data_IF_243345938917
#
_entry.id   IF_243345938917
#
_cell.length_a   1.000
_cell.length_b   1.000
_cell.length_c   1.000
_cell.angle_alpha   90.00
_cell.angle_beta   90.00
_cell.angle_gamma   90.00
#
_symmetry.space_group_name_H-M   'P 1'
#
loop_
_entity.id
_entity.type
_entity.pdbx_description
1 polymer ?
#
# COMPACT_ATOMS: atom_id res chain seq x y z
N UNK A 1 15.07 -69.16 -0.86
CA UNK A 1 14.63 -69.73 0.21
C UNK A 1 13.68 -69.07 1.25
N UNK A 2 12.29 -69.06 0.98
CA UNK A 2 11.58 -68.08 1.85
C UNK A 2 10.89 -68.65 2.99
N UNK A 3 11.07 -68.01 4.45
CA UNK A 3 10.44 -68.68 5.23
C UNK A 3 9.18 -67.77 5.63
N UNK A 4 8.40 -67.56 5.76
CA UNK A 4 6.64 -67.04 6.44
C UNK A 4 6.98 -67.66 7.58
N UNK A 5 6.93 -66.54 8.99
CA UNK A 5 6.23 -66.80 9.74
C UNK A 5 4.41 -66.62 10.23
N UNK A 6 4.08 -67.79 11.15
CA UNK A 6 2.36 -67.34 11.03
C UNK A 6 2.18 -66.95 12.09
N UNK A 7 1.20 -66.19 12.09
CA UNK A 7 0.38 -65.66 13.32
C UNK A 7 -0.89 -66.73 14.06
N UNK A 8 -0.33 -67.91 14.63
CA UNK A 8 -0.96 -68.06 15.73
C UNK A 8 0.25 -68.86 17.00
N UNK A 9 0.30 -68.30 17.80
CA UNK A 9 1.05 -69.26 18.98
C UNK A 9 1.39 -68.46 20.22
N UNK A 10 0.58 -67.59 20.88
CA UNK A 10 0.85 -66.98 21.83
C UNK A 10 -0.45 -67.00 22.88
N UNK A 11 -0.89 -67.88 23.67
CA UNK A 11 -1.86 -67.99 24.57
C UNK A 11 -1.60 -69.63 25.54
N UNK A 12 -1.91 -69.24 26.39
CA UNK A 12 -1.32 -70.07 27.36
C UNK A 12 -0.13 -70.11 28.44
N UNK A 13 -0.17 -69.50 29.05
CA UNK A 13 0.26 -69.59 30.94
C UNK A 13 -0.17 -69.12 31.69
N UNK A 14 -1.08 -69.52 32.61
CA UNK A 14 -1.65 -69.04 33.64
C UNK A 14 -0.50 -69.08 34.66
N UNK A 15 -0.76 -67.81 35.74
CA UNK A 15 -0.04 -67.75 37.65
C UNK A 15 -0.99 -67.12 38.26
N UNK A 16 -1.54 -67.51 38.85
CA UNK A 16 -1.95 -66.88 40.19
C UNK A 16 -1.12 -66.31 40.96
N UNK A 17 -1.91 -64.63 40.89
CA UNK A 17 -0.89 -63.98 41.91
C UNK A 17 -2.36 -63.15 42.77
N UNK A 18 -2.18 -63.49 44.18
CA UNK A 18 -2.94 -62.91 44.82
C UNK A 18 -3.02 -61.21 45.10
N UNK A 19 -3.51 -60.32 44.64
CA UNK A 19 -3.57 -59.00 44.21
C UNK A 19 -4.21 -58.09 46.05
N UNK A 20 -3.58 -57.71 46.69
CA UNK A 20 -4.13 -56.46 47.47
C UNK A 20 -4.27 -55.61 47.02
N UNK A 21 -5.84 -55.14 47.59
CA UNK A 21 -5.81 -53.76 46.62
C UNK A 21 -5.10 -52.72 47.36
N UNK A 22 -4.14 -51.81 46.09
CA UNK A 22 -3.48 -50.66 46.36
C UNK A 22 -4.89 -49.64 46.54
N UNK A 23 -4.84 -48.88 47.23
CA UNK A 23 -5.66 -47.77 47.08
C UNK A 23 -5.00 -47.05 46.12
N UNK A 24 -5.14 -47.02 44.63
CA UNK A 24 -5.20 -45.81 44.00
C UNK A 24 -6.07 -44.67 44.30
N UNK A 25 -4.85 -43.66 44.43
CA UNK A 25 -5.41 -42.30 44.50
C UNK A 25 -5.82 -42.24 43.60
N UNK A 26 -6.82 -41.59 42.83
CA UNK A 26 -7.77 -40.38 41.95
C UNK A 26 -6.70 -39.77 41.22
N UNK A 27 -5.61 -40.02 39.86
CA UNK A 27 -5.65 -38.62 39.36
C UNK A 27 -6.89 -37.96 39.08
N UNK A 28 -6.63 -36.71 38.90
CA UNK A 28 -7.88 -35.73 38.73
C UNK A 28 -7.39 -36.19 37.18
N UNK A 29 -8.04 -36.33 36.58
CA UNK A 29 -8.31 -36.33 34.84
C UNK A 29 -8.19 -35.03 34.53
N UNK A 30 -6.79 -34.86 34.00
CA UNK A 30 -5.99 -33.44 32.72
C UNK A 30 -7.43 -32.85 32.61
N UNK A 31 -7.37 -31.50 33.23
CA UNK A 31 -8.34 -30.47 32.42
C UNK A 31 -8.50 -30.44 30.78
N UNK A 32 -9.94 -30.05 30.88
CA UNK A 32 -9.81 -30.70 29.77
C UNK A 32 -9.20 -29.32 28.72
N UNK A 33 -8.63 -29.53 27.54
CA UNK A 33 -7.50 -28.30 26.54
C UNK A 33 -8.77 -26.68 26.92
N UNK A 34 -8.55 -25.66 27.62
CA UNK A 34 -9.12 -25.00 27.72
C UNK A 34 -9.35 -24.39 25.80
N UNK A 35 -10.11 -24.17 25.54
CA UNK A 35 -10.77 -23.58 24.23
C UNK A 35 -10.48 -22.12 24.55
N UNK A 36 -9.24 -21.82 24.10
CA UNK A 36 -8.87 -20.39 23.58
C UNK A 36 -9.52 -19.77 22.55
N UNK A 37 -10.70 -19.33 22.85
CA UNK A 37 -11.50 -18.65 21.56
C UNK A 37 -10.43 -17.29 21.38
N UNK A 38 -10.09 -17.23 20.36
CA UNK A 38 -9.25 -16.06 19.93
C UNK A 38 -10.10 -14.84 19.91
N UNK A 39 -9.65 -13.92 21.03
CA UNK A 39 -10.34 -12.69 21.12
C UNK A 39 -10.71 -11.67 19.51
N UNK A 40 -12.05 -11.67 19.26
CA UNK A 40 -12.20 -10.94 18.17
C UNK A 40 -11.51 -9.81 17.73
N UNK A 41 -10.53 -10.25 16.42
CA UNK A 41 -9.72 -8.70 16.04
C UNK A 41 -10.21 -7.30 15.98
N UNK A 42 -10.05 -6.68 16.32
CA UNK A 42 -10.76 -5.25 15.90
C UNK A 42 -10.49 -4.90 14.41
N UNK A 43 -11.65 -4.17 13.88
CA UNK A 43 -11.49 -3.58 12.81
C UNK A 43 -10.70 -2.36 12.93
N UNK A 44 -9.72 -2.03 11.67
CA UNK A 44 -9.24 -1.13 11.67
C UNK A 44 -8.83 -0.72 9.98
N UNK A 45 -8.36 0.29 9.85
CA UNK A 45 -8.16 1.20 8.72
C UNK A 45 -6.95 2.25 9.01
N UNK A 46 -5.87 2.40 8.42
CA UNK A 46 -4.78 2.84 8.23
C UNK A 46 -4.99 3.32 6.55
N UNK A 47 -4.48 4.73 6.48
CA UNK A 47 -4.19 4.91 5.21
C UNK A 47 -3.15 6.42 5.12
N UNK A 48 -2.87 6.89 4.27
CA UNK A 48 -2.13 8.24 4.36
C UNK A 48 -3.35 9.05 4.51
N UNK A 49 -2.24 10.48 4.96
CA UNK A 49 -2.98 11.51 5.01
C UNK A 49 -4.59 11.97 4.30
N UNK A 50 -4.76 11.95 2.96
CA UNK A 50 -5.36 11.91 2.30
C UNK A 50 -6.65 11.41 1.71
N UNK A 51 -6.46 9.81 2.87
CA UNK A 51 -7.60 8.62 2.96
C UNK A 51 -8.53 9.39 4.08
N UNK A 52 -8.47 10.82 4.65
CA UNK A 52 -9.35 11.63 5.51
C UNK A 52 -9.65 12.76 4.91
N UNK A 53 -9.16 13.42 3.79
CA UNK A 53 -10.11 14.45 3.38
C UNK A 53 -10.86 14.92 2.34
N UNK A 54 -10.16 14.05 1.62
CA UNK A 54 -11.29 13.96 0.34
C UNK A 54 -12.98 13.34 0.89
N UNK A 55 -13.90 13.44 -0.12
CA UNK A 55 -15.16 13.16 0.22
C UNK A 55 -15.93 12.96 -1.25
N UNK A 56 -15.41 13.49 -2.44
CA UNK A 56 -16.24 13.19 -3.64
C UNK A 56 -17.53 13.97 -3.59
N UNK A 57 -17.43 15.01 -2.90
CA UNK A 57 -19.23 15.56 -2.41
C UNK A 57 -19.95 14.48 -1.56
N UNK A 58 -19.99 13.12 -1.22
CA UNK A 58 -20.11 12.14 -0.23
C UNK A 58 -20.50 12.42 0.89
N UNK A 59 -20.64 11.61 1.98
CA UNK A 59 -20.87 11.87 3.04
C UNK A 59 -19.72 11.55 3.96
N UNK A 60 -18.92 10.92 3.15
CA UNK A 60 -17.38 9.60 3.85
C UNK A 60 -16.86 9.93 3.57
N UNK A 61 -15.23 10.56 4.06
CA UNK A 61 -14.00 10.15 3.48
C UNK A 61 -13.78 8.70 3.22
N UNK A 62 -12.37 7.99 2.61
CA UNK A 62 -12.24 6.98 2.17
C UNK A 62 -12.19 5.88 3.55
N UNK A 63 -11.31 6.56 4.41
CA UNK A 63 -11.57 5.50 5.58
C UNK A 63 -12.48 5.29 5.63
N UNK A 64 -13.49 6.20 6.19
CA UNK A 64 -14.58 5.63 6.82
C UNK A 64 -15.61 4.98 6.17
N UNK A 65 -15.35 5.28 4.26
CA UNK A 65 -16.18 4.21 3.64
C UNK A 65 -15.56 2.46 3.53
N UNK A 66 -14.40 2.26 4.02
CA UNK A 66 -14.00 1.37 4.26
C UNK A 66 -14.42 0.69 5.35
N UNK A 67 -13.82 1.16 6.65
CA UNK A 67 -14.20 1.26 7.89
C UNK A 67 -15.69 1.12 7.92
N UNK A 68 -16.70 1.69 7.46
CA UNK A 68 -18.09 0.94 7.43
C UNK A 68 -18.33 0.37 7.08
N UNK A 69 -17.90 -0.66 5.80
CA UNK A 69 -17.96 -1.80 5.19
C UNK A 69 -17.83 -3.01 5.87
N UNK A 70 -16.43 -2.64 6.55
CA UNK A 70 -16.03 -3.64 6.90
C UNK A 70 -16.52 -4.46 8.26
N UNK A 71 -16.83 -2.85 9.23
CA UNK A 71 -17.62 -3.41 10.39
C UNK A 71 -18.90 -3.54 10.40
N UNK A 72 -19.54 -3.47 8.96
CA UNK A 72 -20.79 -4.55 8.78
C UNK A 72 -20.56 -5.62 7.92
N UNK A 73 -19.54 -6.52 8.01
CA UNK A 73 -19.11 -7.71 7.31
C UNK A 73 -19.16 -7.62 6.06
N UNK A 74 -18.41 -6.57 5.45
CA UNK A 74 -18.08 -6.62 4.00
C UNK A 74 -16.92 -7.13 3.97
N UNK A 75 -16.51 -7.59 2.60
CA UNK A 75 -15.27 -8.30 2.19
C UNK A 75 -14.24 -6.67 2.29
N UNK A 76 -13.05 -7.04 2.61
CA UNK A 76 -12.05 -6.46 3.23
C UNK A 76 -11.79 -5.40 2.16
N UNK A 77 -11.14 -6.41 1.02
CA UNK A 77 -10.68 -5.48 -0.46
C UNK A 77 -11.51 -4.95 -0.99
N UNK A 78 -12.68 -5.42 -0.88
CA UNK A 78 -13.88 -4.84 -2.12
C UNK A 78 -14.19 -3.12 -0.91
N UNK A 79 -14.04 -3.58 0.54
CA UNK A 79 -14.29 -2.11 0.87
C UNK A 79 -12.87 -1.10 1.09
N UNK A 80 -11.83 -1.59 1.11
CA UNK A 80 -10.89 -0.87 0.82
C UNK A 80 -10.66 0.53 -0.53
N UNK A 81 -11.01 -0.95 -1.48
CA UNK A 81 -11.37 -0.48 -2.95
C UNK A 81 -12.03 0.47 -3.37
N UNK A 82 -13.51 0.34 -2.16
CA UNK A 82 -14.31 1.30 -2.46
C UNK A 82 -14.45 2.68 -1.94
N UNK A 83 -13.24 2.37 -0.52
CA UNK A 83 -12.63 3.74 -0.12
C UNK A 83 -12.03 4.66 -0.73
N UNK A 84 -10.68 3.63 -1.49
CA UNK A 84 -9.69 4.86 -2.12
C UNK A 84 -10.40 5.08 -3.58
N UNK A 85 -11.60 4.72 -3.92
CA UNK A 85 -11.95 5.30 -4.82
C UNK A 85 -12.83 6.76 -5.34
N UNK A 86 -13.29 6.67 -3.88
CA UNK A 86 -14.03 8.63 -3.18
C UNK A 86 -12.83 9.37 -4.11
N UNK A 87 -11.04 8.96 -3.58
CA UNK A 87 -10.28 9.99 -4.31
C UNK A 87 -9.81 9.66 -5.47
N UNK A 88 -10.10 8.59 -6.29
CA UNK A 88 -9.73 8.48 -7.82
C UNK A 88 -10.54 9.35 -8.59
N UNK A 89 -11.71 9.26 -7.87
CA UNK A 89 -13.26 10.02 -8.82
C UNK A 89 -13.13 11.66 -8.19
N UNK A 90 -12.45 11.82 -6.93
CA UNK A 90 -12.39 13.54 -6.65
C UNK A 90 -12.03 14.57 -7.28
N UNK A 91 -12.79 14.98 -7.96
CA UNK A 91 -11.22 16.20 -8.96
C UNK A 91 -10.92 17.42 -8.47
N UNK A 92 -10.80 17.67 -7.12
CA UNK A 92 -10.27 18.36 -5.58
C UNK A 92 -9.06 17.13 -5.32
N UNK A 93 -9.03 16.41 -5.79
CA UNK A 93 -7.53 14.99 -5.61
C UNK A 93 -6.61 15.19 -7.34
N UNK A 94 -5.45 16.21 -7.06
CA UNK A 94 -4.77 16.30 -8.04
C UNK A 94 -3.73 15.28 -7.96
N UNK A 95 -3.45 14.07 -7.37
CA UNK A 95 -2.33 13.44 -7.54
C UNK A 95 -2.89 12.13 -7.51
N UNK A 96 -4.15 11.80 -7.41
CA UNK A 96 -4.90 9.95 -7.51
C UNK A 96 -5.95 10.32 -8.22
N UNK A 97 -6.30 9.25 -9.70
CA UNK A 97 -7.03 9.04 -10.33
C UNK A 97 -7.56 10.20 -11.12
N UNK A 98 -8.71 10.57 -11.50
CA UNK A 98 -9.27 11.57 -12.27
C UNK A 98 -9.36 12.87 -11.90
N UNK A 99 -8.67 13.75 -12.67
CA UNK A 99 -7.92 15.10 -11.95
C UNK A 99 -6.13 15.40 -11.86
N UNK A 100 -6.30 13.52 -11.68
CA UNK A 100 -4.16 13.72 -11.29
C UNK A 100 -3.35 14.62 -12.23
N UNK A 101 -2.00 15.32 -11.49
CA UNK A 101 -1.37 15.60 -12.52
C UNK A 101 -0.62 15.08 -13.59
N UNK A 102 -0.80 15.12 -14.82
CA UNK A 102 -0.36 14.82 -16.04
C UNK A 102 0.94 14.03 -16.22
N UNK A 103 0.97 13.50 -17.30
CA UNK A 103 2.62 13.21 -17.58
C UNK A 103 3.06 14.27 -18.75
N UNK A 104 4.26 14.41 -18.81
CA UNK A 104 5.01 15.60 -19.46
C UNK A 104 4.32 15.85 -20.81
N UNK A 105 3.19 14.76 -21.54
CA UNK A 105 2.62 14.75 -22.67
C UNK A 105 1.28 15.24 -22.60
N UNK A 106 0.90 15.59 -21.29
CA UNK A 106 -0.36 15.78 -20.68
C UNK A 106 -1.54 14.85 -20.55
N UNK A 107 -1.02 13.89 -20.25
CA UNK A 107 -1.86 12.63 -20.52
C UNK A 107 -1.51 11.98 -18.97
N UNK A 108 -3.21 11.67 -18.81
CA UNK A 108 -3.13 10.90 -16.79
C UNK A 108 -2.73 9.90 -16.89
N UNK A 109 -1.59 8.87 -16.45
CA UNK A 109 -1.27 7.68 -16.63
C UNK A 109 -1.54 7.13 -15.26
N UNK A 110 -2.18 6.23 -15.17
CA UNK A 110 -2.45 5.81 -13.58
C UNK A 110 -1.86 4.43 -13.29
N UNK A 111 -1.29 4.10 -11.83
CA UNK A 111 -0.94 3.33 -11.58
C UNK A 111 -1.97 2.33 -10.12
N UNK A 112 -2.21 1.21 -10.20
CA UNK A 112 -2.50 0.69 -8.94
C UNK A 112 -2.42 -0.79 -8.65
N UNK A 113 -1.98 -1.03 -7.33
CA UNK A 113 -2.08 -2.61 -6.69
C UNK A 113 -3.08 -3.04 -5.24
N UNK A 114 -3.45 -4.06 -5.87
CA UNK A 114 -4.58 -4.46 -4.47
C UNK A 114 -4.30 -5.75 -4.20
N UNK A 115 -4.14 -6.04 -2.70
CA UNK A 115 -3.19 -7.48 -2.50
C UNK A 115 -4.27 -8.00 -1.10
N UNK A 116 -4.50 -9.10 -1.33
CA UNK A 116 -5.25 -10.27 -0.35
C UNK A 116 -4.36 -10.81 0.71
N UNK A 117 -4.19 -10.34 1.83
CA UNK A 117 -3.04 -11.29 2.64
C UNK A 117 -3.40 -12.70 2.43
N UNK A 118 -4.84 -12.74 2.84
CA UNK A 118 -5.00 -13.88 3.53
C UNK A 118 -5.51 -15.29 2.21
N UNK A 119 -5.65 -14.89 0.97
CA UNK A 119 -5.81 -15.43 -0.36
C UNK A 119 -4.18 -15.34 -0.80
N UNK A 120 -3.25 -14.62 -0.81
CA UNK A 120 -2.38 -14.69 -1.36
C UNK A 120 -2.30 -14.11 -2.78
N UNK A 121 -3.11 -13.31 -2.98
CA UNK A 121 -3.45 -12.44 -3.83
C UNK A 121 -3.76 -11.26 -4.26
N UNK A 122 -2.93 -11.05 -5.23
CA UNK A 122 -3.08 -9.60 -5.78
C UNK A 122 -3.10 -9.51 -7.60
N UNK A 123 -3.79 -8.18 -7.68
CA UNK A 123 -3.89 -7.59 -8.96
C UNK A 123 -3.20 -6.14 -9.06
N UNK A 124 -2.71 -5.76 -10.46
CA UNK A 124 -2.07 -4.30 -10.26
C UNK A 124 -2.42 -3.75 -12.08
N UNK A 125 -2.26 -2.83 -12.00
CA UNK A 125 -2.19 -1.62 -13.16
C UNK A 125 -1.81 -0.67 -13.42
N UNK A 126 -0.91 -0.37 -14.17
CA UNK A 126 0.34 1.03 -14.45
C UNK A 126 0.25 1.28 -16.06
N UNK A 127 0.82 2.60 -15.68
CA UNK A 127 0.33 3.42 -16.96
C UNK A 127 -1.09 3.39 -17.72
N UNK A 128 -2.02 3.15 -17.11
CA UNK A 128 -3.02 2.91 -17.49
C UNK A 128 -3.86 4.30 -17.89
N UNK A 129 -4.29 4.36 -18.86
CA UNK A 129 -5.01 5.56 -19.56
C UNK A 129 -6.69 5.75 -19.55
N UNK A 130 -7.83 6.65 -19.32
CA UNK A 130 -8.56 6.48 -19.81
C UNK A 130 -10.31 6.28 -18.89
N UNK A 131 -8.90 5.16 -17.72
CA UNK A 131 -10.38 4.96 -16.81
C UNK A 131 -9.79 5.53 -15.35
N UNK A 132 -11.26 5.88 -14.81
CA UNK A 132 -10.86 7.16 -13.48
C UNK A 132 -10.38 6.32 -12.38
N UNK A 133 -10.69 5.02 -11.88
CA UNK A 133 -11.21 3.94 -11.28
C UNK A 133 -9.70 2.63 -11.30
N UNK A 134 -8.44 3.10 -11.71
CA UNK A 134 -7.74 2.17 -11.69
C UNK A 134 -7.21 1.19 -10.34
N UNK A 135 -7.53 1.40 -9.21
CA UNK A 135 -7.79 0.27 -8.15
C UNK A 135 -9.30 -0.53 -8.74
N UNK A 136 -10.20 -0.23 -9.30
CA UNK A 136 -11.25 -1.73 -9.27
C UNK A 136 -10.31 -2.24 -10.79
N UNK A 137 -9.88 -1.83 -11.57
CA UNK A 137 -9.26 -2.71 -13.19
C UNK A 137 -8.49 -3.15 -12.19
N UNK A 138 -7.41 -3.10 -11.06
CA UNK A 138 -6.40 -4.02 -10.71
C UNK A 138 -7.51 -5.01 -9.38
N UNK A 139 -8.44 -4.64 -9.26
CA UNK A 139 -9.05 -5.60 -8.57
C UNK A 139 -9.65 -6.44 -9.32
N UNK A 140 -10.42 -6.53 -10.85
CA UNK A 140 -10.98 -6.71 -11.67
C UNK A 140 -9.71 -8.41 -12.20
N UNK A 141 -8.31 -7.44 -12.17
CA UNK A 141 -7.23 -8.36 -12.64
C UNK A 141 -7.26 -9.51 -11.38
N UNK A 142 -6.77 -9.24 -10.18
CA UNK A 142 -6.83 -10.02 -9.51
C UNK A 142 -7.66 -11.22 -9.44
N UNK A 143 -9.66 -10.93 -9.84
CA UNK A 143 -10.36 -11.41 -9.60
C UNK A 143 -10.82 -12.06 -10.72
N UNK A 144 -10.26 -12.18 -11.82
CA UNK A 144 -10.68 -12.92 -13.14
C UNK A 144 -9.43 -13.68 -13.71
N UNK A 145 -8.08 -13.32 -13.38
CA UNK A 145 -7.11 -13.90 -14.07
C UNK A 145 -6.25 -14.26 -13.32
N UNK A 146 -5.12 -14.74 -13.36
CA UNK A 146 -4.16 -15.70 -12.97
C UNK A 146 -2.78 -14.58 -13.06
N UNK A 147 -2.77 -13.47 -13.62
CA UNK A 147 -1.96 -12.13 -13.99
C UNK A 147 -1.95 -11.76 -13.12
N UNK A 148 -0.69 -10.96 -12.98
CA UNK A 148 -0.58 -10.05 -11.57
C UNK A 148 -0.47 -8.75 -11.99
N UNK A 149 -0.09 -8.13 -12.91
CA UNK A 149 0.30 -6.91 -13.45
C UNK A 149 0.12 -6.79 -15.24
N UNK A 150 -1.03 -5.77 -15.58
CA UNK A 150 -1.17 -5.39 -16.89
C UNK A 150 -0.62 -4.08 -16.75
N UNK A 151 -0.28 -3.88 -18.18
CA UNK A 151 -0.02 -2.60 -18.51
C UNK A 151 -0.24 -1.70 -19.82
N UNK A 152 -0.43 -0.07 -19.49
CA UNK A 152 -0.73 0.80 -20.71
C UNK A 152 -1.59 0.20 -21.61
N UNK A 153 -1.59 0.36 -22.81
CA UNK A 153 -2.37 0.13 -23.94
C UNK A 153 -3.05 -1.48 -23.43
N UNK A 154 -2.72 -2.65 -22.95
CA UNK A 154 -3.15 -3.94 -22.46
C UNK A 154 -4.18 -3.81 -21.55
N UNK A 155 -3.50 -2.98 -20.66
CA UNK A 155 -4.38 -2.90 -19.33
C UNK A 155 -5.73 -1.90 -19.63
N UNK A 156 -5.70 -1.42 -20.16
CA UNK A 156 -6.57 -0.63 -21.06
C UNK A 156 -7.58 -1.02 -21.90
N UNK A 157 -7.45 -2.38 -22.84
CA UNK A 157 -8.22 -3.30 -23.52
C UNK A 157 -8.71 -4.18 -22.64
N UNK A 158 -7.68 -5.00 -21.30
CA UNK A 158 -8.55 -5.44 -20.62
C UNK A 158 -9.49 -4.82 -19.68
N UNK A 159 -9.23 -3.62 -19.18
CA UNK A 159 -10.49 -3.03 -18.69
C UNK A 159 -12.04 -2.94 -19.35
N UNK A 160 -11.58 -2.48 -20.76
CA UNK A 160 -12.66 -2.12 -21.72
C UNK A 160 -13.80 -3.15 -21.97
N UNK A 161 -12.65 -4.86 -22.06
CA UNK A 161 -13.87 -5.81 -22.35
C UNK A 161 -14.36 -6.18 -20.64
N UNK A 162 -13.40 -5.98 -19.59
CA UNK A 162 -14.66 -6.09 -18.52
C UNK A 162 -15.39 -4.86 -18.04
N UNK A 163 -15.84 -4.25 -19.10
CA UNK A 163 -17.05 -3.21 -18.91
C UNK A 163 -16.26 -1.90 -18.40
N UNK A 164 -15.41 -1.25 -18.22
CA UNK A 164 -15.11 0.17 -17.60
C UNK A 164 -15.36 0.51 -19.00
N UNK A 165 -15.87 2.14 -18.55
CA UNK A 165 -15.96 3.47 -19.39
C UNK A 165 -14.16 3.66 -19.79
N UNK A 166 -13.78 3.64 -20.81
CA UNK A 166 -13.08 4.49 -21.45
C UNK A 166 -13.11 5.83 -21.73
N UNK A 167 -13.00 6.96 -20.93
CA UNK A 167 -12.71 8.27 -21.33
C UNK A 167 -11.79 8.67 -22.43
N UNK A 168 -11.69 9.72 -23.26
CA UNK A 168 -10.56 9.86 -23.98
C UNK A 168 -9.32 11.22 -23.26
N UNK A 169 -9.58 11.72 -22.31
CA UNK A 169 -9.48 12.40 -21.71
C UNK A 169 -9.44 12.26 -19.88
N UNK A 170 -8.98 12.33 -19.38
CA UNK A 170 -8.87 12.45 -17.67
C UNK A 170 -8.60 13.57 -16.80
N UNK A 171 -8.23 14.80 -18.09
CA UNK A 171 -8.01 15.92 -17.27
C UNK A 171 -8.77 16.48 -16.62
N UNK A 172 -8.85 17.64 -15.90
CA UNK A 172 -9.52 18.31 -15.29
C UNK A 172 -9.03 19.40 -15.52
N UNK A 173 -10.28 21.25 -15.49
CA UNK A 173 -9.56 22.09 -16.08
C UNK A 173 -8.07 22.69 -15.13
N UNK A 174 -8.08 22.25 -13.73
CA UNK A 174 -6.91 22.58 -12.91
C UNK A 174 -5.95 21.85 -13.28
N UNK A 175 -5.71 20.63 -13.45
CA UNK A 175 -4.68 19.49 -14.00
C UNK A 175 -4.74 20.14 -15.41
N UNK A 176 -5.14 20.40 -16.17
CA UNK A 176 -4.56 20.89 -17.72
C UNK A 176 -4.18 22.21 -17.35
N UNK A 177 -4.37 22.93 -17.11
CA UNK A 177 -3.99 24.72 -16.73
C UNK A 177 -2.78 24.39 -16.21
N UNK A 178 -2.59 23.31 -14.80
CA UNK A 178 -1.38 23.37 -14.32
C UNK A 178 -0.24 22.82 -15.20
N UNK A 179 -0.62 21.91 -16.18
CA UNK A 179 0.17 21.44 -16.97
C UNK A 179 0.67 22.06 -18.30
N UNK A 180 0.06 23.16 -18.55
CA UNK A 180 0.26 24.18 -19.58
C UNK A 180 0.91 25.34 -19.16
N UNK A 181 0.74 25.70 -17.56
CA UNK A 181 1.80 26.16 -16.76
C UNK A 181 3.41 25.85 -17.08
N UNK A 182 3.46 24.66 -16.84
CA UNK A 182 4.69 23.62 -16.65
C UNK A 182 5.26 23.62 -18.05
N UNK A 183 4.31 23.58 -19.04
CA UNK A 183 4.57 23.55 -20.37
C UNK A 183 5.30 24.42 -21.30
N UNK A 184 4.81 25.61 -20.74
CA UNK A 184 4.93 27.40 -21.05
C UNK A 184 6.48 27.56 -20.21
N UNK A 185 6.89 27.44 -19.52
CA UNK A 185 8.38 27.36 -18.41
C UNK A 185 9.24 26.57 -19.10
N UNK A 186 9.06 25.43 -19.23
CA UNK A 186 9.70 24.65 -19.95
C UNK A 186 10.39 25.40 -21.30
N UNK A 187 11.74 24.87 -21.64
CA UNK A 187 12.15 25.64 -22.65
C UNK A 187 12.23 24.75 -23.93
N UNK A 188 11.50 24.84 -25.06
CA UNK A 188 11.44 24.21 -26.17
C UNK A 188 12.57 23.76 -26.57
N UNK A 189 13.77 23.90 -26.97
CA UNK A 189 14.68 23.73 -27.17
C UNK A 189 15.57 22.58 -26.30
N UNK A 190 14.93 21.82 -25.10
CA UNK A 190 15.13 20.88 -24.70
C UNK A 190 14.67 19.59 -25.06
N UNK A 191 13.99 19.76 -26.06
CA UNK A 191 13.22 18.58 -26.60
C UNK A 191 14.51 17.92 -27.19
N UNK A 192 15.79 18.49 -27.91
CA UNK A 192 16.16 17.61 -28.61
C UNK A 192 17.60 17.48 -27.64
N UNK A 193 17.55 17.66 -26.27
CA UNK A 193 18.88 17.25 -25.72
C UNK A 193 18.16 16.78 -24.52
N UNK A 194 18.02 15.46 -24.51
CA UNK A 194 17.36 14.55 -22.89
C UNK A 194 18.10 15.23 -21.67
N UNK A 195 19.07 15.58 -21.30
CA UNK A 195 19.31 16.11 -20.11
C UNK A 195 18.80 17.32 -19.92
N UNK A 196 19.21 18.14 -21.00
CA UNK A 196 18.28 19.93 -21.07
C UNK A 196 16.79 19.62 -21.06
N UNK A 197 16.48 18.69 -20.66
CA UNK A 197 14.99 18.49 -21.07
C UNK A 197 14.56 17.72 -19.48
N UNK A 198 15.17 17.50 -19.05
CA UNK A 198 14.68 16.84 -17.46
C UNK A 198 15.08 17.90 -16.40
N UNK A 199 16.36 18.62 -16.45
CA UNK A 199 16.75 20.44 -15.91
C UNK A 199 15.77 21.14 -15.74
N UNK A 200 15.16 21.05 -17.11
CA UNK A 200 14.54 22.58 -17.71
C UNK A 200 12.68 22.23 -16.66
N UNK A 201 12.60 21.09 -17.19
CA UNK A 201 11.40 20.67 -16.32
C UNK A 201 11.52 20.72 -14.92
N UNK A 202 12.41 20.08 -14.47
CA UNK A 202 12.46 19.96 -12.92
C UNK A 202 12.93 21.52 -12.88
N UNK A 203 14.03 22.44 -13.22
CA UNK A 203 13.57 23.92 -12.32
C UNK A 203 11.82 24.72 -12.63
N UNK A 204 11.03 23.85 -13.98
CA UNK A 204 10.09 24.72 -14.08
C UNK A 204 8.83 24.32 -12.77
N UNK A 205 8.90 23.05 -12.54
CA UNK A 205 8.47 22.63 -11.47
C UNK A 205 8.49 23.07 -9.89
N UNK A 206 9.79 23.34 -9.78
CA UNK A 206 10.66 23.58 -8.68
C UNK A 206 9.97 25.30 -8.79
N UNK A 207 9.96 25.91 -9.84
CA UNK A 207 9.67 27.45 -9.29
C UNK A 207 7.81 27.53 -9.10
N UNK A 208 7.41 26.16 -9.89
CA UNK A 208 5.79 26.69 -9.78
C UNK A 208 5.51 25.98 -8.42
N UNK A 209 6.22 25.24 -7.83
CA UNK A 209 6.10 24.85 -6.04
C UNK A 209 6.81 26.28 -4.79
N UNK A 210 7.67 26.63 -5.20
CA UNK A 210 7.58 27.83 -4.87
C UNK A 210 6.92 29.27 -5.15
N UNK A 211 6.36 29.25 -6.57
CA UNK A 211 4.94 30.40 -6.66
C UNK A 211 3.97 29.98 -6.04
N UNK A 212 3.79 28.44 -5.06
CA UNK A 212 2.16 27.81 -4.25
C UNK A 212 1.48 27.15 -5.73
N UNK A 213 1.69 27.47 -7.32
CA UNK A 213 0.94 26.90 -7.84
C UNK A 213 0.84 25.30 -7.98
N UNK A 214 2.12 24.57 -7.34
CA UNK A 214 1.83 23.07 -7.14
C UNK A 214 1.82 22.99 -5.66
N UNK A 215 0.90 22.38 -5.27
CA UNK A 215 1.43 21.79 -3.41
C UNK A 215 2.23 20.66 -3.31
N UNK A 216 3.49 20.88 -2.81
CA UNK A 216 4.47 19.83 -2.43
C UNK A 216 4.16 18.66 -2.02
N UNK A 217 3.07 18.40 -1.13
CA UNK A 217 2.32 16.94 -0.76
C UNK A 217 1.61 16.47 -2.32
N UNK A 218 1.46 16.81 -3.40
CA UNK A 218 1.19 16.64 -4.59
C UNK A 218 1.94 16.01 -5.46
N UNK A 219 2.76 16.48 -5.65
CA UNK A 219 3.96 16.37 -6.51
C UNK A 219 4.42 14.76 -6.47
N UNK A 220 4.57 13.84 -5.60
CA UNK A 220 4.66 12.95 -5.55
C UNK A 220 3.12 12.14 -5.08
N UNK A 221 1.57 12.31 -5.25
CA UNK A 221 0.93 11.72 -4.75
C UNK A 221 0.04 10.54 -4.99
N UNK A 222 0.12 9.95 -3.91
CA UNK A 222 -0.48 8.42 -4.02
C UNK A 222 -1.30 8.57 -2.67
N UNK A 223 -2.42 7.57 -3.01
CA UNK A 223 -3.05 6.99 -1.66
C UNK A 223 -2.76 5.39 -1.49
N UNK A 224 -2.32 5.26 0.08
CA UNK A 224 -2.09 4.16 0.42
C UNK A 224 -3.43 3.60 1.38
N UNK A 225 -4.07 2.50 1.29
CA UNK A 225 -4.80 2.14 2.76
C UNK A 225 -4.83 0.68 2.79
N UNK A 226 -4.61 0.34 4.33
CA UNK A 226 -4.62 -1.05 4.50
C UNK A 226 -5.81 -1.25 5.39
N UNK A 227 -6.48 -2.78 6.07
CA UNK A 227 -7.61 -2.91 5.96
C UNK A 227 -7.57 -3.87 6.85
N UNK A 228 -8.12 -4.58 8.48
CA UNK A 228 -8.00 -5.71 9.32
C UNK A 228 -9.15 -5.82 9.39
N UNK A 229 -10.05 -6.65 9.32
CA UNK A 229 -11.34 -7.27 9.51
C UNK A 229 -11.37 -7.85 11.33
N UNK A 230 -12.42 -7.84 11.61
CA UNK A 230 -12.92 -8.42 12.76
C UNK A 230 -12.69 -10.42 13.15
N UNK A 231 -12.80 -10.59 11.52
CA UNK A 231 -11.82 -12.02 11.16
C UNK A 231 -10.47 -11.90 11.65
N UNK A 232 -9.80 -11.34 11.85
CA UNK A 232 -8.21 -10.93 11.46
C UNK A 232 -7.58 -10.99 9.83
N UNK A 233 -8.67 -10.77 8.85
CA UNK A 233 -8.29 -10.59 7.43
C UNK A 233 -7.53 -9.39 6.85
N UNK A 234 -6.46 -9.32 6.28
CA UNK A 234 -5.74 -8.13 6.13
C UNK A 234 -5.67 -7.96 4.55
N UNK A 235 -5.81 -7.06 4.32
CA UNK A 235 -5.68 -6.46 2.80
C UNK A 235 -4.97 -4.90 2.31
N UNK A 236 -4.62 -4.17 1.64
CA UNK A 236 -4.34 -2.87 1.26
C UNK A 236 -4.21 -2.72 -0.44
N UNK A 237 -4.64 -1.31 -0.27
CA UNK A 237 -4.24 -1.07 -1.93
C UNK A 237 -3.34 0.19 -1.69
N UNK A 238 -2.90 0.60 -2.83
CA UNK A 238 -2.20 1.75 -3.55
C UNK A 238 -2.79 2.02 -4.56
N UNK A 239 -2.73 3.51 -4.73
CA UNK A 239 -3.14 3.91 -6.04
C UNK A 239 -2.79 5.33 -6.29
N UNK A 240 -2.29 5.78 -7.56
CA UNK A 240 -1.29 7.38 -7.56
C UNK A 240 -1.86 7.58 -9.22
N UNK A 241 -1.80 9.07 -9.74
CA UNK A 241 -1.07 9.57 -11.24
C UNK A 241 0.08 9.57 -11.12
N UNK A 242 0.79 9.27 -10.40
CA UNK A 242 2.49 8.97 -10.44
C UNK A 242 3.07 10.26 -10.06
N UNK A 243 4.38 10.77 -10.49
CA UNK A 243 4.48 12.01 -10.06
C UNK A 243 4.64 12.41 -11.64
N UNK A 244 4.19 13.94 -10.99
CA UNK A 244 3.53 14.91 -11.71
C UNK A 244 4.54 15.41 -12.93
N UNK A 245 4.64 15.48 -14.10
CA UNK A 245 4.99 15.59 -15.70
C UNK A 245 5.64 14.48 -15.90
N UNK A 246 5.61 13.31 -14.77
CA UNK A 246 6.49 12.22 -15.08
C UNK A 246 6.66 11.93 -17.03
N UNK A 247 8.03 11.11 -17.45
CA UNK A 247 7.94 10.89 -18.70
C UNK A 247 6.85 9.59 -19.24
N UNK A 248 6.34 10.11 -20.27
CA UNK A 248 4.91 9.23 -20.26
C UNK A 248 5.79 7.36 -20.54
N UNK A 249 5.10 6.98 -19.96
CA UNK A 249 5.18 5.20 -19.36
C UNK A 249 6.05 4.62 -18.04
N UNK A 250 6.41 5.72 -17.61
CA UNK A 250 6.89 5.70 -16.28
C UNK A 250 6.03 5.47 -15.31
N UNK A 251 6.31 4.13 -14.89
CA UNK A 251 5.94 3.77 -13.43
C UNK A 251 6.65 3.74 -12.17
N UNK A 252 5.85 4.13 -10.75
CA UNK A 252 6.66 4.38 -9.70
C UNK A 252 6.57 2.74 -9.00
N UNK A 253 6.33 3.04 -7.55
CA UNK A 253 6.17 1.78 -6.68
C UNK A 253 4.70 1.31 -6.53
N UNK A 254 3.90 2.59 -6.78
CA UNK A 254 2.68 1.82 -6.45
C UNK A 254 2.21 0.10 -6.85
N UNK A 255 2.12 0.04 -8.14
CA UNK A 255 1.65 -1.33 -8.82
C UNK A 255 2.69 -2.29 -8.55
N UNK A 256 3.74 -2.19 -8.10
CA UNK A 256 4.94 -3.16 -7.77
C UNK A 256 4.53 -3.63 -6.56
N UNK A 257 4.39 -4.90 -6.31
CA UNK A 257 4.16 -5.81 -4.77
C UNK A 257 6.02 -6.08 -4.14
N UNK A 258 5.37 -5.55 -3.45
CA UNK A 258 7.08 -5.54 -1.92
C UNK A 258 7.49 -4.04 -1.72
N UNK A 259 6.90 -3.67 -3.33
CA UNK A 259 7.55 -1.77 -2.87
C UNK A 259 6.57 -1.49 -2.51
N UNK A 260 5.26 -0.44 -3.07
CA UNK A 260 3.97 0.44 -2.82
C UNK A 260 3.09 -0.42 -2.38
N UNK A 261 3.04 -1.69 -2.48
CA UNK A 261 2.01 -2.36 -1.07
C UNK A 261 2.69 -3.98 -1.06
N UNK A 262 2.87 -4.40 0.28
CA UNK A 262 2.60 -6.01 0.20
C UNK A 262 1.95 -5.40 2.07
N UNK A 263 1.26 -6.98 1.63
CA UNK A 263 0.49 -7.76 2.87
C UNK A 263 1.13 -9.02 2.99
N UNK A 264 1.02 -9.52 4.17
CA UNK A 264 0.61 -10.66 4.79
C UNK A 264 -0.40 -10.83 5.69
N UNK A 265 -1.50 -11.91 5.89
CA UNK A 265 -2.27 -11.99 6.08
C UNK A 265 -2.19 -12.78 7.42
N UNK A 266 -0.82 -13.74 8.32
CA UNK A 266 -0.59 -13.81 9.08
C UNK A 266 0.45 -12.67 9.98
N UNK A 267 0.91 -11.82 8.92
CA UNK A 267 1.98 -10.97 9.90
C UNK A 267 1.20 -9.37 9.65
N UNK A 268 0.68 -9.17 8.87
CA UNK A 268 0.57 -7.48 8.53
C UNK A 268 0.67 -6.76 7.45
N UNK A 269 0.36 -5.66 7.12
CA UNK A 269 0.77 -4.83 5.52
C UNK A 269 1.26 -3.66 6.13
N UNK A 270 1.75 -3.04 5.16
CA UNK A 270 2.93 -1.84 4.53
C UNK A 270 3.08 -1.14 2.67
N UNK A 271 2.66 -0.22 3.40
CA UNK A 271 2.40 0.24 1.91
C UNK A 271 3.05 2.21 1.82
N UNK A 272 3.45 2.66 0.92
CA UNK A 272 3.84 4.00 1.07
C UNK A 272 3.24 4.92 -0.19
N UNK A 273 3.96 6.03 -0.10
CA UNK A 273 3.76 7.40 -0.72
C UNK A 273 4.92 8.33 -0.97
N UNK A 274 4.91 8.76 -1.71
CA UNK A 274 6.75 9.67 -2.18
C UNK A 274 7.31 9.12 -3.53
N UNK A 275 8.55 9.39 -3.35
CA UNK A 275 9.41 9.03 -4.10
C UNK A 275 9.64 7.85 -4.33
N UNK A 276 8.69 7.04 -5.81
CA UNK A 276 8.70 5.51 -5.31
C UNK A 276 9.95 4.77 -6.02
N UNK A 277 10.83 5.48 -6.92
CA UNK A 277 12.08 4.67 -7.13
C UNK A 277 13.12 4.57 -5.82
N UNK A 278 13.16 5.21 -4.81
CA UNK A 278 13.43 4.87 -4.01
C UNK A 278 13.55 3.81 -3.20
N UNK A 279 11.78 3.30 -2.71
CA UNK A 279 11.61 2.11 -2.48
C UNK A 279 11.24 0.88 -3.36
N UNK A 280 11.64 1.12 -4.71
CA UNK A 280 11.46 0.06 -5.51
C UNK A 280 13.06 -0.58 -5.30
N UNK A 281 14.03 0.03 -5.03
CA UNK A 281 15.19 -0.71 -5.00
C UNK A 281 15.72 -1.44 -3.62
N UNK A 282 14.61 -1.45 -2.90
CA UNK A 282 14.93 -2.23 -1.19
C UNK A 282 13.35 -3.25 -1.23
N UNK A 283 12.55 -3.01 -1.95
CA UNK A 283 11.32 -3.60 -1.86
C UNK A 283 10.72 -2.89 -0.40
N UNK A 284 10.54 -2.04 -0.20
CA UNK A 284 10.71 -1.49 1.19
C UNK A 284 9.19 -1.85 1.93
N UNK A 285 8.14 -1.77 1.65
CA UNK A 285 7.05 -2.71 2.19
C UNK A 285 7.08 -4.10 2.56
N UNK A 286 7.68 -4.89 1.05
CA UNK A 286 8.35 -6.05 1.93
C UNK A 286 9.31 -6.29 2.85
N UNK A 287 10.04 -5.30 3.12
CA UNK A 287 11.28 -5.64 4.18
C UNK A 287 10.26 -5.12 5.50
N UNK A 288 9.68 -4.32 5.51
CA UNK A 288 8.91 -3.76 6.51
C UNK A 288 8.32 -4.95 7.29
N UNK A 289 7.30 -5.56 6.25
CA UNK A 289 6.22 -6.71 6.98
C UNK A 289 7.28 -8.19 7.53
N UNK A 290 8.15 -8.12 6.45
CA UNK A 290 9.23 -8.83 7.12
C UNK A 290 10.28 -8.76 8.59
N UNK A 291 10.34 -7.97 8.35
CA UNK A 291 10.82 -6.97 9.93
C UNK A 291 9.56 -7.27 11.27
N UNK A 292 8.24 -6.82 10.99
CA UNK A 292 7.48 -7.26 11.68
C UNK A 292 7.46 -8.75 11.83
N UNK A 293 7.23 -9.78 10.89
CA UNK A 293 7.37 -11.15 11.23
C UNK A 293 8.50 -11.29 11.92
N UNK A 294 9.97 -10.58 12.43
CA UNK A 294 10.57 -11.51 12.78
C UNK A 294 10.11 -10.89 14.50
N UNK A 295 9.70 -9.97 14.50
CA UNK A 295 9.00 -9.22 15.81
C UNK A 295 9.15 -8.14 16.22
N UNK A 296 9.36 -7.20 15.34
CA UNK A 296 9.71 -5.70 15.12
C UNK A 296 8.06 -5.08 15.09
N UNK A 297 7.71 -3.98 16.38
CA UNK A 297 6.86 -3.01 15.91
C UNK A 297 7.37 -2.12 14.75
N UNK A 298 5.77 -2.31 14.34
CA UNK A 298 5.62 -1.24 13.01
C UNK A 298 6.71 0.13 12.80
N UNK A 299 6.57 0.90 14.01
CA UNK A 299 7.51 1.95 14.11
C UNK A 299 9.27 1.49 13.47
N UNK A 300 9.44 0.84 14.34
CA UNK A 300 10.54 0.11 14.68
C UNK A 300 11.50 -0.61 12.87
N UNK A 301 10.18 -1.29 12.35
CA UNK A 301 10.26 -1.66 10.80
C UNK A 301 10.19 -0.92 10.37
N UNK A 302 9.26 0.51 10.07
CA UNK A 302 9.30 1.78 8.98
C UNK A 302 10.92 2.54 9.42
N UNK A 303 11.44 2.45 10.60
CA UNK A 303 12.48 3.36 10.59
C UNK A 303 13.59 2.39 10.38
N UNK A 304 13.44 0.82 10.13
CA UNK A 304 14.88 0.22 9.37
C UNK A 304 14.47 0.67 7.75
N UNK A 305 13.09 0.28 7.07
CA UNK A 305 13.33 0.61 5.85
C UNK A 305 13.80 1.93 5.53
N UNK A 306 13.42 2.78 6.45
CA UNK A 306 13.62 4.30 5.69
C UNK A 306 15.30 4.35 5.94
N UNK A 307 16.38 3.55 7.28
CA UNK A 307 17.50 4.30 7.84
C UNK A 307 18.01 3.54 5.74
N UNK A 308 17.74 2.00 5.69
CA UNK A 308 18.07 1.69 3.91
C UNK A 308 17.73 2.02 3.02
N UNK A 309 16.84 2.82 3.22
CA UNK A 309 17.11 3.99 1.84
C UNK A 309 17.55 5.12 1.69
N UNK A 310 18.19 5.43 3.10
CA UNK A 310 18.74 6.98 3.18
C UNK A 310 20.30 6.21 3.01
N UNK A 311 21.13 4.80 3.13
CA UNK A 311 22.23 4.27 2.82
C UNK A 311 22.11 3.65 1.30
N UNK A 312 21.28 3.57 0.98
CA UNK A 312 21.32 3.62 -0.35
C UNK A 312 21.10 4.51 -1.59
N UNK A 313 20.61 5.68 -1.10
CA UNK A 313 20.94 6.99 -1.91
C UNK A 313 22.13 7.55 -1.55
N UNK A 314 22.76 6.98 -3.34
CA UNK A 314 23.80 7.42 -3.23
C UNK A 314 23.85 8.64 -5.12
N UNK A 315 23.28 8.85 -4.93
CA UNK A 315 23.04 9.71 -6.79
C UNK A 315 23.06 11.01 -5.87
N UNK A 316 23.90 11.84 -6.30
CA UNK A 316 24.36 13.16 -5.95
C UNK A 316 23.62 14.28 -6.79
N UNK A 317 22.58 14.00 -7.55
CA UNK A 317 21.34 14.16 -7.49
C UNK A 317 19.78 14.77 -6.72
N UNK A 318 20.07 13.40 -5.97
CA UNK A 318 18.94 12.77 -4.68
C UNK A 318 19.52 13.06 -3.61
N UNK A 319 20.96 13.87 -3.58
CA UNK A 319 21.30 14.64 -2.60
C UNK A 319 21.21 15.92 -1.73
N UNK A 320 21.06 16.15 -1.00
CA UNK A 320 21.33 17.76 -0.46
C UNK A 320 22.43 18.22 -0.08
N UNK A 321 23.08 19.34 0.28
CA UNK A 321 24.69 19.75 0.45
C UNK A 321 24.82 18.96 1.40
N UNK A 322 24.46 18.43 2.20
CA UNK A 322 24.36 18.37 3.51
C UNK A 322 24.51 16.36 3.35
N UNK A 323 24.63 16.67 2.23
CA UNK A 323 24.51 14.61 2.08
C UNK A 323 23.08 13.86 2.20
N UNK A 324 22.12 14.35 2.98
CA UNK A 324 21.00 13.70 2.97
C UNK A 324 20.02 13.43 2.06
N UNK A 325 19.02 12.80 1.58
CA UNK A 325 18.12 12.96 0.63
C UNK A 325 17.32 13.95 0.70
N UNK A 326 17.45 14.67 -0.66
CA UNK A 326 16.70 15.49 -1.43
C UNK A 326 15.03 15.43 -1.37
N UNK A 327 14.76 14.49 -1.15
CA UNK A 327 13.21 13.87 -1.59
C UNK A 327 12.50 13.11 -0.27
N UNK A 328 11.01 13.49 -0.14
CA UNK A 328 10.61 12.17 0.72
C UNK A 328 9.92 10.97 -0.18
N UNK A 329 9.65 10.27 1.18
CA UNK A 329 9.02 9.02 1.10
C UNK A 329 8.73 8.53 2.37
N UNK A 330 7.25 8.19 2.66
CA UNK A 330 6.57 8.22 3.69
C UNK A 330 5.66 6.58 3.14
N UNK A 331 6.08 5.83 4.95
CA UNK A 331 5.40 4.50 5.19
C UNK A 331 4.76 4.33 6.49
N UNK A 332 2.90 3.78 5.80
CA UNK A 332 2.16 3.31 7.12
C UNK A 332 1.95 1.65 7.20
N UNK A 333 2.14 1.19 8.33
CA UNK A 333 2.54 -0.07 8.82
C UNK A 333 1.19 -0.38 10.01
N UNK A 334 0.85 -1.67 9.43
CA UNK A 334 -0.09 -2.40 10.41
C UNK A 334 0.44 -4.07 10.53
N UNK A 335 0.24 -4.52 12.24
CA UNK A 335 0.50 -6.09 12.41
C UNK A 335 -0.84 -6.35 12.23
N UNK A 336 -0.73 -7.67 12.67
CA UNK A 336 -1.97 -8.43 12.54
C UNK A 336 -2.50 -8.65 14.35
N UNK A 337 -2.06 -7.50 14.97
CA UNK A 337 -2.20 -7.32 16.28
C UNK A 337 -3.05 -5.90 16.53
N UNK A 338 -3.08 -4.94 15.17
CA UNK A 338 -3.26 -3.91 15.02
C UNK A 338 -2.62 -2.73 16.26
N UNK A 339 -1.21 -3.23 15.77
CA UNK A 339 -0.57 -2.09 16.41
C UNK A 339 -0.12 -1.56 14.76
N UNK A 340 0.11 -0.05 15.16
CA UNK A 340 0.26 0.22 13.83
C UNK A 340 0.96 1.75 13.61
N UNK A 341 1.27 2.75 12.44
CA UNK A 341 2.56 3.32 12.59
C UNK A 341 2.33 4.16 11.64
N UNK A 342 2.85 5.50 11.06
CA UNK A 342 3.25 5.78 9.69
C UNK A 342 4.74 6.49 10.27
N UNK A 343 5.33 6.69 9.12
CA UNK A 343 6.91 7.47 9.22
C UNK A 343 7.51 7.78 8.27
N UNK A 344 8.20 8.80 7.53
CA UNK A 344 8.44 9.94 6.74
C UNK A 344 10.34 9.87 7.12
N UNK A 345 10.79 9.98 5.75
CA UNK A 345 12.28 10.31 6.17
C UNK A 345 12.65 11.74 6.83
N UNK A 346 11.25 12.33 6.52
CA UNK A 346 11.20 13.97 7.13
C UNK A 346 9.80 14.15 7.68
N UNK A 347 9.83 14.34 8.92
CA UNK A 347 8.61 14.63 9.34
C UNK A 347 7.93 16.33 9.05
N UNK A 348 8.30 17.31 8.37
CA UNK A 348 7.94 18.29 7.69
C UNK A 348 7.11 19.24 8.87
N UNK A 349 6.51 20.06 8.31
CA UNK A 349 5.76 20.72 9.36
C UNK A 349 4.26 20.06 10.51
N UNK A 350 3.49 18.90 9.81
CA UNK A 350 2.93 18.43 10.56
C UNK A 350 2.60 17.04 9.75
N UNK A 351 3.05 16.35 10.10
CA UNK A 351 3.35 14.44 9.63
C UNK A 351 1.85 14.21 9.77
N UNK A 352 1.06 13.68 9.19
CA UNK A 352 0.17 12.99 9.54
C UNK A 352 -0.22 11.78 8.84
N UNK A 353 -0.96 10.51 9.23
CA UNK A 353 -1.68 9.62 8.47
C UNK A 353 -3.09 9.30 9.15
N UNK A 354 -3.91 8.61 8.23
CA UNK A 354 -5.60 8.31 8.48
C UNK A 354 -5.70 7.05 9.44
N UNK A 355 -6.36 7.40 10.10
CA UNK A 355 -6.60 6.12 11.21
C UNK A 355 -8.16 5.93 11.24
N UNK A 356 -9.02 4.85 11.08
CA UNK A 356 -10.19 4.51 11.50
C UNK A 356 -10.45 3.16 11.82
N UNK A 357 -10.74 3.17 12.85
CA UNK A 357 -11.80 2.00 13.97
C UNK A 357 -12.72 2.76 14.88
N UNK A 358 -12.96 1.95 15.48
CA UNK A 358 -14.35 2.09 16.62
C UNK A 358 -14.46 3.40 17.19
N UNK A 359 -13.54 4.05 17.30
CA UNK A 359 -13.39 5.37 17.54
C UNK A 359 -13.63 6.81 17.21
N UNK A 360 -14.08 6.00 15.14
CA UNK A 360 -14.41 7.33 14.49
C UNK A 360 -12.58 7.54 13.47
N UNK A 361 -12.76 8.37 12.45
CA UNK A 361 -11.97 8.49 11.60
C UNK A 361 -10.81 9.66 12.67
N UNK A 362 -9.95 9.45 12.24
CA UNK A 362 -8.37 10.83 12.69
C UNK A 362 -7.55 10.70 12.42
N UNK A 363 -6.35 11.92 12.40
CA UNK A 363 -5.51 11.95 11.76
C UNK A 363 -4.69 11.68 12.83
N UNK A 364 -3.28 10.90 13.02
CA UNK A 364 -2.52 10.75 13.57
C UNK A 364 -0.95 11.15 13.47
N UNK A 365 -0.38 11.29 14.36
CA UNK A 365 1.04 11.93 14.06
C UNK A 365 1.81 11.17 13.70
N UNK A 366 2.74 11.37 12.61
CA UNK A 366 3.81 10.27 12.64
C UNK A 366 5.03 11.17 12.53
N UNK A 367 6.35 10.34 12.95
CA UNK A 367 7.64 10.64 12.99
C UNK A 367 8.63 10.63 11.46
N UNK A 368 9.13 11.41 11.79
CA UNK A 368 10.46 11.66 10.48
C UNK A 368 11.79 11.19 10.84
N UNK A 369 12.46 9.94 10.29
CA UNK A 369 13.60 9.65 10.15
C UNK A 369 14.60 10.61 10.25
N UNK A 370 14.56 11.51 9.78
CA UNK A 370 15.91 13.07 9.56
C UNK A 370 15.34 13.93 10.16
N UNK A 371 15.42 14.93 10.56
CA UNK A 371 15.40 16.23 10.80
C UNK A 371 15.19 17.22 9.73
N UNK A 372 14.43 18.48 9.35
CA UNK A 372 13.92 18.89 8.73
C UNK A 372 12.60 18.74 7.69
N UNK A 373 13.31 19.18 6.50
CA UNK A 373 12.35 18.75 5.43
C UNK A 373 12.97 18.62 4.37
N UNK A 374 12.38 17.78 2.99
CA UNK A 374 13.23 17.51 1.45
C UNK A 374 13.78 19.15 1.12
N UNK A 375 14.22 18.71 -0.15
CA UNK A 375 14.66 19.90 -0.73
C UNK A 375 12.61 20.25 -1.73
N UNK A 376 12.69 20.88 -1.96
CA UNK A 376 11.57 21.45 -2.70
C UNK A 376 11.30 21.07 -4.17
#
# INVERSE_FOLDING_TARGET
>A
MSRTLSRRGFLTLGATAAVAPLLAKARSAPDAPSVVTPRAARPLVISSKNGNEFKNGGPRTAVEEAFERIAHGGDVLEAIVAGVSILELDPAEDSVGYGGIPNADGVIQLDACVLHGTRTRAGGVAALEGVRTPSRVALAVMQTTDHHLLVGAGAQAFARRMGFKIEDDLNTEHSRAVWLEWKRRSDPEHYLDPEKRSAAGDRARDAMLAEGLLSPDRVHGTIHMSARSAAGEICGATTTSGLAFKIPGRVGDSPILGAGNWVDGAVGACGSTGRGEANLYGLSSFLVVDEMRRGAHPKDALAEALRRIVARTVEKRLLKADGTPSFDVKFYAMNAKGEHAGMGLFAGADPKYAVCDEKGPRLVAMDGLLPGKPDA
#
